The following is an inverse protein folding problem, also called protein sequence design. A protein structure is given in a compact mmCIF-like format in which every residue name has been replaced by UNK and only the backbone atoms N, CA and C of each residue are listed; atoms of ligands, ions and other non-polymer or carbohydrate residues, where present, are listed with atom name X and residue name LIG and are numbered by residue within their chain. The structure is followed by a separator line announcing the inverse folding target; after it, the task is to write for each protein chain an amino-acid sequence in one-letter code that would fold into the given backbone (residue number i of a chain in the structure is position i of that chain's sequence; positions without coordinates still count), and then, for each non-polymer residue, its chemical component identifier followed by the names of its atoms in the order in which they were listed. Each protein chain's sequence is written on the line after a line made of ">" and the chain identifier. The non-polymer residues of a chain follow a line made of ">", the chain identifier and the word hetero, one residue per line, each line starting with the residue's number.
data_IF_918349518626
#
_entry.id   IF_918349518626
#
_cell.length_a   1.000
_cell.length_b   1.000
_cell.length_c   1.000
_cell.angle_alpha   90.00
_cell.angle_beta   90.00
_cell.angle_gamma   90.00
#
_symmetry.space_group_name_H-M   'P 1'
#
loop_
_entity.id
_entity.type
_entity.pdbx_description
1 polymer ?
#
# COMPACT_ATOMS: atom_id res chain seq x y z
N UNK A 1 8.81 -21.96 -1.69
CA UNK A 1 8.75 -20.66 -1.61
C UNK A 1 7.71 -19.81 -1.69
N UNK A 2 7.16 -19.70 -2.29
CA UNK A 2 5.45 -18.82 -2.21
C UNK A 2 4.72 -19.90 -1.83
N UNK A 3 3.86 -19.92 -0.58
CA UNK A 3 2.90 -20.47 -0.78
C UNK A 3 1.44 -19.50 -0.74
N UNK A 4 0.61 -19.98 -1.16
CA UNK A 4 -0.57 -19.33 -1.51
C UNK A 4 -1.86 -20.16 -0.94
N UNK A 5 -2.38 -19.55 0.45
CA UNK A 5 -3.52 -19.33 0.92
C UNK A 5 -4.71 -20.61 0.24
N UNK A 6 -5.60 -21.31 0.17
CA UNK A 6 -6.28 -22.39 -0.74
C UNK A 6 -7.27 -21.26 -0.85
N UNK A 7 -8.04 -20.33 0.48
CA UNK A 7 -9.80 -19.50 -0.32
C UNK A 7 -8.85 -18.98 -1.30
N UNK A 8 -7.45 -18.34 -1.22
CA UNK A 8 -7.04 -17.49 -1.86
C UNK A 8 -6.91 -18.21 -3.20
N UNK A 9 -6.23 -19.12 -3.77
CA UNK A 9 -6.04 -20.18 -5.16
C UNK A 9 -7.06 -20.56 -5.55
N UNK A 10 -7.36 -21.08 -4.66
CA UNK A 10 -9.60 -21.31 -5.52
C UNK A 10 -10.04 -20.02 -6.25
N UNK A 11 -10.15 -18.87 -5.14
CA UNK A 11 -10.76 -17.97 -6.23
C UNK A 11 -9.78 -17.31 -7.16
N UNK A 12 -8.33 -17.30 -6.97
CA UNK A 12 -7.70 -16.94 -7.97
C UNK A 12 -7.85 -17.77 -9.39
N UNK A 13 -8.14 -19.33 -8.77
CA UNK A 13 -8.67 -19.96 -10.40
C UNK A 13 -9.71 -19.83 -11.07
N UNK A 14 -10.51 -19.58 -10.20
CA UNK A 14 -11.90 -19.39 -10.91
C UNK A 14 -11.40 -17.64 -11.57
N UNK A 15 -10.81 -17.24 -11.26
CA UNK A 15 -10.97 -15.49 -11.90
C UNK A 15 -11.74 -14.21 -11.15
N UNK A 16 -11.96 -15.16 -9.62
CA UNK A 16 -12.44 -14.19 -8.74
C UNK A 16 -11.74 -13.06 -8.18
N UNK A 17 -12.66 -12.18 -7.36
CA UNK A 17 -11.59 -10.87 -6.98
C UNK A 17 -10.89 -10.75 -6.16
N UNK A 18 -9.18 -11.17 -5.68
CA UNK A 18 -8.49 -11.16 -4.76
C UNK A 18 -7.34 -9.62 -4.84
N UNK A 19 -7.39 -9.18 -3.66
CA UNK A 19 -6.66 -8.06 -2.89
C UNK A 19 -5.64 -8.32 -1.98
N UNK A 20 -4.52 -7.78 -2.30
CA UNK A 20 -3.29 -7.99 -1.40
C UNK A 20 -2.88 -6.73 -0.72
N UNK A 21 -2.21 -7.09 0.95
CA UNK A 21 -2.78 -6.37 1.78
C UNK A 21 -1.05 -6.21 2.32
N UNK A 22 -0.19 -5.10 2.69
CA UNK A 22 0.98 -5.22 3.56
C UNK A 22 0.84 -5.31 4.80
N UNK A 23 2.20 -6.27 5.20
CA UNK A 23 2.28 -6.80 6.73
C UNK A 23 3.12 -5.56 7.53
N UNK A 24 4.08 -4.45 6.10
CA UNK A 24 4.43 -3.60 6.70
C UNK A 24 4.13 -2.60 7.86
N UNK A 25 2.54 -2.64 7.35
CA UNK A 25 2.12 -1.17 8.08
C UNK A 25 0.85 -2.09 9.25
N UNK A 26 1.16 -3.57 9.20
CA UNK A 26 0.72 -4.29 10.54
C UNK A 26 1.78 -3.69 11.48
N UNK A 27 3.33 -4.11 11.11
CA UNK A 27 4.10 -4.05 12.38
C UNK A 27 4.58 -2.60 12.45
N UNK A 28 4.71 -1.83 11.53
CA UNK A 28 5.00 -0.62 11.69
C UNK A 28 5.02 0.61 11.41
N UNK A 29 3.16 0.33 10.89
CA UNK A 29 2.21 1.72 10.50
C UNK A 29 1.66 2.18 12.16
N UNK A 30 1.66 1.69 13.15
CA UNK A 30 0.48 1.88 14.08
C UNK A 30 1.34 1.70 15.50
N UNK A 31 0.63 1.86 16.76
CA UNK A 31 1.53 1.65 18.20
C UNK A 31 1.36 0.03 18.17
N UNK A 32 2.27 -0.19 18.96
CA UNK A 32 2.97 -2.04 19.70
C UNK A 32 1.17 -2.41 19.77
N UNK A 33 0.70 -3.57 19.03
CA UNK A 33 -0.35 -4.41 19.25
C UNK A 33 -1.69 -4.14 18.46
N UNK A 34 -1.94 -2.60 18.14
CA UNK A 34 -2.53 -1.99 16.84
C UNK A 34 -2.94 -2.56 15.67
N UNK A 35 -1.61 -3.05 15.25
CA UNK A 35 -1.30 -3.26 13.82
C UNK A 35 -2.18 -4.26 13.57
N UNK A 36 -2.24 -4.83 14.54
CA UNK A 36 -2.66 -6.69 13.98
C UNK A 36 -4.61 -6.33 13.51
N UNK A 37 -4.99 -5.30 14.68
CA UNK A 37 -6.44 -5.18 14.38
C UNK A 37 -7.03 -4.21 13.13
N UNK A 38 -5.80 -3.32 12.84
CA UNK A 38 -5.92 -2.43 11.07
C UNK A 38 -5.69 -3.22 10.15
N UNK A 39 -5.09 -4.07 10.31
CA UNK A 39 -4.87 -5.33 9.20
C UNK A 39 -6.15 -6.32 9.01
N UNK A 40 -6.30 -7.16 10.03
CA UNK A 40 -7.72 -7.76 10.22
C UNK A 40 -9.57 -6.29 10.06
N UNK A 41 -8.91 -5.65 10.41
CA UNK A 41 -10.20 -4.70 9.30
C UNK A 41 -10.25 -4.23 8.47
N UNK A 42 -9.02 -4.07 7.75
CA UNK A 42 -8.95 -3.93 6.41
C UNK A 42 -9.31 -5.35 5.26
N UNK A 43 -9.11 -6.67 6.42
CA UNK A 43 -9.58 -8.01 5.31
C UNK A 43 -11.26 -7.77 5.53
N UNK A 44 -12.24 -7.20 6.84
CA UNK A 44 -13.21 -7.05 6.84
C UNK A 44 -14.16 -6.03 5.92
N UNK A 45 -13.23 -5.02 5.78
CA UNK A 45 -13.84 -4.75 4.96
C UNK A 45 -13.95 -4.42 3.10
N UNK A 46 -12.09 -5.48 3.20
CA UNK A 46 -12.59 -6.29 1.53
C UNK A 46 -13.24 -7.54 1.18
N UNK A 47 -13.80 -7.97 2.43
CA UNK A 47 -14.93 -9.04 2.50
C UNK A 47 -16.55 -8.96 2.26
N UNK A 48 -16.41 -7.58 3.10
CA UNK A 48 -17.60 -6.79 3.00
C UNK A 48 -17.60 -6.28 1.56
N UNK A 49 -17.20 -5.71 0.80
CA UNK A 49 -16.97 -5.46 -0.43
C UNK A 49 -17.00 -6.67 -1.47
N UNK A 50 -16.80 -7.87 -1.31
CA UNK A 50 -17.12 -9.55 -1.94
C UNK A 50 -15.86 -9.92 -2.50
N UNK A 51 -14.70 -9.41 -1.78
CA UNK A 51 -13.23 -9.34 -2.41
C UNK A 51 -12.60 -10.35 -1.55
N UNK A 52 -11.75 -11.48 -1.52
CA UNK A 52 -10.83 -12.02 -1.05
C UNK A 52 -9.58 -11.41 -0.54
N UNK A 53 -9.24 -11.20 0.79
CA UNK A 53 -8.26 -10.36 0.94
C UNK A 53 -7.23 -11.69 1.47
N UNK A 54 -5.63 -11.05 0.11
CA UNK A 54 -4.78 -11.78 0.39
C UNK A 54 -3.61 -10.98 1.33
N UNK A 55 -3.00 -10.93 2.57
CA UNK A 55 -2.28 -10.57 3.70
C UNK A 55 -0.73 -11.23 2.85
N UNK A 56 0.17 -10.61 2.56
CA UNK A 56 1.23 -11.01 2.63
C UNK A 56 2.43 -10.82 3.17
N UNK A 57 3.17 -11.89 3.45
CA UNK A 57 4.46 -11.91 4.77
C UNK A 57 5.48 -12.65 4.83
N UNK A 58 6.15 -12.98 4.98
CA UNK A 58 7.22 -13.68 5.35
C UNK A 58 7.29 -14.08 6.76
N UNK A 59 7.00 -15.97 6.78
CA UNK A 59 7.16 -16.61 7.61
C UNK A 59 7.98 -18.03 8.27
N UNK A 60 9.08 -17.66 8.57
CA UNK A 60 9.80 -19.09 8.80
C UNK A 60 10.22 -19.65 7.33
N UNK A 61 10.92 -18.56 6.39
CA UNK A 61 11.26 -18.93 5.62
C UNK A 61 10.11 -19.13 4.49
N UNK A 62 9.15 -18.90 4.65
CA UNK A 62 8.04 -18.81 3.46
C UNK A 62 7.54 -17.51 3.36
N UNK A 63 7.44 -16.89 2.00
CA UNK A 63 6.78 -16.08 1.21
C UNK A 63 5.17 -16.56 1.54
N UNK A 64 3.97 -16.02 2.10
CA UNK A 64 2.99 -16.38 2.34
C UNK A 64 2.08 -15.50 1.67
N UNK A 65 0.90 -16.10 0.53
CA UNK A 65 0.08 -15.36 0.45
C UNK A 65 -1.67 -15.08 0.79
N UNK A 66 -1.87 -15.05 1.46
CA UNK A 66 -3.14 -15.27 2.43
C UNK A 66 -2.85 -15.71 3.92
N UNK A 67 -2.48 -15.21 4.43
CA UNK A 67 -2.14 -15.08 6.04
C UNK A 67 -3.25 -15.18 7.01
N UNK A 68 -3.17 -16.24 7.96
CA UNK A 68 -4.33 -16.47 8.69
C UNK A 68 -3.77 -14.98 10.26
N UNK A 69 -5.23 -15.25 10.87
CA UNK A 69 -4.82 -13.99 11.98
C UNK A 69 -3.81 -14.66 13.12
N UNK A 70 -3.79 -15.84 12.97
CA UNK A 70 -2.92 -16.47 13.98
C UNK A 70 -1.06 -15.80 13.61
N UNK A 71 -1.32 -16.42 12.36
CA UNK A 71 -0.15 -16.07 11.73
C UNK A 71 0.09 -14.55 11.23
N UNK A 72 -0.84 -13.61 10.76
CA UNK A 72 -0.81 -12.04 11.19
C UNK A 72 -0.25 -11.72 12.55
N UNK A 73 -0.96 -12.29 13.50
CA UNK A 73 -0.29 -11.74 14.78
C UNK A 73 1.09 -12.06 15.02
N UNK A 74 1.79 -12.87 14.52
CA UNK A 74 3.66 -12.83 14.88
C UNK A 74 3.59 -11.78 13.71
N UNK A 75 3.44 -10.44 13.40
CA UNK A 75 3.92 -9.69 12.96
C UNK A 75 3.85 -8.54 14.20
N UNK A 76 5.15 -8.63 14.61
CA UNK A 76 5.62 -7.36 15.36
C UNK A 76 6.51 -6.25 14.88
N UNK A 77 6.32 -5.16 16.12
CA UNK A 77 7.53 -3.89 16.05
C UNK A 77 9.16 -4.65 15.79
N UNK A 78 9.42 -5.93 16.06
CA UNK A 78 10.78 -6.40 15.80
C UNK A 78 10.69 -7.00 14.50
N UNK A 79 9.91 -7.18 13.51
CA UNK A 79 9.78 -7.73 12.40
C UNK A 79 10.88 -7.08 11.26
N UNK A 80 11.42 -7.84 10.43
CA UNK A 80 12.20 -7.21 9.89
C UNK A 80 11.11 -6.55 8.54
N UNK A 81 11.97 -5.29 7.71
CA UNK A 81 11.12 -4.69 6.73
C UNK A 81 11.72 -5.39 5.55
N UNK A 82 10.66 -6.03 4.49
CA UNK A 82 11.38 -6.88 3.29
C UNK A 82 10.65 -6.02 2.20
N UNK A 83 11.51 -5.29 1.65
CA UNK A 83 10.92 -5.03 -0.01
C UNK A 83 11.84 -5.81 -1.22
N UNK A 84 10.89 -5.84 -2.35
CA UNK A 84 11.66 -6.46 -3.28
C UNK A 84 12.60 -7.29 -3.57
N UNK A 85 13.85 -6.54 -3.03
CA UNK A 85 15.16 -7.27 -2.99
C UNK A 85 15.48 -8.48 -2.11
N UNK A 86 14.07 -8.27 -0.99
CA UNK A 86 15.01 -8.49 0.62
C UNK A 86 14.51 -9.65 0.29
N UNK A 87 13.30 -10.45 -0.39
CA UNK A 87 12.31 -11.27 -0.32
C UNK A 87 13.06 -12.84 -0.39
N UNK A 88 13.87 -12.60 -1.32
CA UNK A 88 14.45 -14.36 -1.80
C UNK A 88 15.51 -14.16 -0.35
N UNK A 89 16.39 -13.43 -0.09
CA UNK A 89 16.88 -13.47 0.94
C UNK A 89 16.44 -13.97 2.07
N UNK A 90 15.45 -13.50 2.33
CA UNK A 90 14.49 -13.73 3.75
C UNK A 90 13.85 -14.78 3.84
N UNK A 91 13.58 -15.68 2.73
CA UNK A 91 13.02 -17.13 2.55
C UNK A 91 14.06 -17.83 2.93
N UNK A 92 14.86 -17.37 1.79
CA UNK A 92 16.68 -18.82 1.86
C UNK A 92 17.12 -18.85 3.16
N UNK A 93 17.42 -17.33 4.20
CA UNK A 93 17.58 -17.73 5.99
C UNK A 93 16.43 -17.59 7.04
N UNK A 94 15.68 -18.54 6.06
CA UNK A 94 14.18 -19.06 7.39
C UNK A 94 13.64 -17.96 8.11
N UNK A 95 13.87 -16.61 7.90
CA UNK A 95 13.54 -15.24 8.35
C UNK A 95 12.36 -15.14 8.39
N UNK A 96 11.81 -14.24 9.44
CA UNK A 96 10.17 -13.98 9.64
C UNK A 96 10.28 -12.44 8.84
N UNK A 97 9.67 -11.78 8.29
CA UNK A 97 9.68 -10.26 8.33
C UNK A 97 8.32 -10.00 7.42
N UNK A 98 8.14 -8.66 7.75
CA UNK A 98 7.10 -7.89 7.01
C UNK A 98 7.22 -6.94 6.25
N UNK A 99 6.34 -7.41 4.61
CA UNK A 99 6.27 -7.03 3.13
C UNK A 99 5.87 -5.39 3.25
N UNK A 100 7.02 -4.95 2.33
CA UNK A 100 6.84 -3.39 2.08
C UNK A 100 5.63 -3.70 0.75
N UNK A 101 4.78 -2.73 0.37
CA UNK A 101 4.12 -2.36 -0.56
C UNK A 101 4.84 -2.67 -1.92
N UNK A 102 6.27 -2.85 -1.89
CA UNK A 102 6.75 -3.16 -3.14
C UNK A 102 7.45 -4.64 -3.13
N UNK A 103 7.49 -5.17 -1.80
CA UNK A 103 7.65 -6.60 -1.18
C UNK A 103 6.27 -7.22 -1.01
N UNK A 104 4.97 -6.72 -0.81
CA UNK A 104 3.58 -7.17 -1.43
C UNK A 104 3.68 -7.35 -2.93
N UNK A 105 3.96 -5.88 -3.71
CA UNK A 105 3.71 -6.75 -5.39
C UNK A 105 4.41 -7.92 -6.11
N UNK A 106 5.67 -8.09 -5.37
CA UNK A 106 6.53 -8.28 -5.54
C UNK A 106 6.00 -10.06 -5.48
N UNK A 107 5.43 -10.28 -4.29
CA UNK A 107 4.86 -12.05 -3.65
C UNK A 107 4.13 -11.76 -4.83
N UNK A 108 3.12 -11.12 -4.34
CA UNK A 108 1.16 -11.01 -5.08
C UNK A 108 1.28 -10.83 -6.68
N UNK A 109 2.03 -10.30 -7.48
CA UNK A 109 2.09 -10.50 -8.91
C UNK A 109 2.46 -11.89 -9.35
N UNK A 110 3.42 -12.31 -8.58
CA UNK A 110 4.30 -13.54 -8.94
C UNK A 110 2.84 -15.16 -8.93
N UNK A 111 1.76 -14.66 -8.04
CA UNK A 111 1.17 -15.41 -8.15
C UNK A 111 -0.36 -14.89 -8.77
N UNK A 112 -0.50 -14.05 -9.60
CA UNK A 112 -1.07 -13.21 -10.72
C UNK A 112 -2.25 -12.09 -9.77
N UNK A 113 -2.03 -12.14 -8.50
CA UNK A 113 -2.81 -10.83 -7.66
C UNK A 113 -2.63 -9.20 -8.56
N UNK A 114 -3.73 -8.68 -9.03
CA UNK A 114 -3.70 -7.37 -9.75
C UNK A 114 -4.11 -6.49 -9.29
N UNK A 115 -4.61 -6.23 -7.78
CA UNK A 115 -5.05 -5.05 -6.56
C UNK A 115 -4.32 -5.19 -5.57
N UNK A 116 -4.08 -4.27 -5.01
CA UNK A 116 -3.06 -3.91 -3.43
C UNK A 116 -3.97 -2.66 -3.06
N UNK A 117 -4.78 -2.96 -2.09
CA UNK A 117 -4.32 -2.00 -0.94
C UNK A 117 -3.77 -1.47 0.02
N UNK A 118 -3.55 -0.05 0.76
CA UNK A 118 -2.50 0.37 1.38
C UNK A 118 -2.64 1.58 2.02
N UNK A 119 -2.52 2.04 3.07
CA UNK A 119 -2.47 3.51 3.50
C UNK A 119 -1.89 4.87 2.56
N UNK A 120 -0.41 4.31 1.92
CA UNK A 120 0.22 5.19 1.25
C UNK A 120 1.69 4.67 0.72
N UNK A 121 1.55 5.04 -0.42
CA UNK A 121 3.00 4.20 -1.09
C UNK A 121 4.24 4.90 -0.52
N UNK A 122 5.41 4.52 -0.42
CA UNK A 122 6.57 4.73 0.12
C UNK A 122 6.84 5.67 -1.50
N UNK A 123 8.41 7.03 -1.64
CA UNK A 123 8.37 7.66 -2.77
C UNK A 123 9.55 8.19 -2.44
N UNK A 124 9.63 9.38 -2.89
CA UNK A 124 11.10 10.23 -2.69
C UNK A 124 11.36 10.55 -1.48
N UNK A 125 12.37 10.65 -0.60
CA UNK A 125 11.93 10.86 0.69
C UNK A 125 13.15 12.30 0.93
N UNK A 126 12.25 13.66 1.78
CA UNK A 126 12.99 14.89 1.44
C UNK A 126 14.03 15.24 1.79
N UNK A 127 14.61 16.26 1.31
CA UNK A 127 16.28 15.98 1.27
C UNK A 127 16.90 15.10 -0.70
N UNK A 128 15.92 15.03 -0.98
CA UNK A 128 16.71 14.12 -2.28
C UNK A 128 17.52 15.26 -3.30
N UNK A 129 18.54 15.28 -3.72
CA UNK A 129 19.14 13.97 -4.10
C UNK A 129 20.17 13.57 -3.05
N UNK A 130 20.51 14.48 -2.03
CA UNK A 130 21.68 14.27 -0.75
C UNK A 130 21.28 13.96 0.80
N UNK A 131 21.62 12.95 0.63
CA UNK A 131 21.34 11.36 -0.03
C UNK A 131 20.48 10.71 -0.63
N UNK A 132 20.54 10.05 -1.77
CA UNK A 132 19.59 9.29 -2.69
C UNK A 132 18.87 8.39 -1.39
N UNK A 133 17.59 8.50 -1.38
CA UNK A 133 16.68 7.84 -0.57
C UNK A 133 15.23 8.19 -1.33
N UNK A 134 15.45 6.75 -2.05
CA UNK A 134 13.79 6.58 -2.65
C UNK A 134 13.42 5.08 -2.56
N UNK A 135 12.07 5.18 -1.92
CA UNK A 135 11.31 3.71 -2.04
C UNK A 135 11.70 2.80 -3.39
N UNK A 136 11.55 1.63 -3.03
CA UNK A 136 11.27 0.33 -4.02
C UNK A 136 10.20 0.36 -4.42
N UNK A 137 9.39 0.67 -3.97
CA UNK A 137 7.54 0.76 -4.16
C UNK A 137 7.50 1.02 -5.51
N UNK A 138 8.03 2.10 -6.15
CA UNK A 138 7.82 2.71 -7.38
C UNK A 138 8.52 1.85 -7.99
N UNK A 139 9.91 1.59 -8.57
CA UNK A 139 10.42 0.89 -9.23
C UNK A 139 9.65 -0.56 -9.29
N UNK A 140 9.27 -0.79 -8.21
CA UNK A 140 8.28 -2.40 -8.16
C UNK A 140 6.73 -1.89 -8.74
N UNK A 141 5.89 -0.89 -8.35
CA UNK A 141 5.25 -0.48 -8.94
C UNK A 141 5.08 -0.41 -10.22
N UNK A 142 6.39 -0.27 -10.99
CA UNK A 142 6.45 0.31 -12.41
C UNK A 142 6.79 -1.30 -13.51
N UNK A 143 6.69 -2.47 -12.67
CA UNK A 143 7.31 -3.80 -13.21
C UNK A 143 6.19 -4.13 -13.08
N UNK A 144 5.26 -4.35 -11.98
CA UNK A 144 3.90 -5.29 -11.85
C UNK A 144 3.00 -4.73 -12.25
N UNK A 145 1.81 -5.18 -13.29
CA UNK A 145 0.73 -5.12 -13.90
C UNK A 145 -0.57 -5.20 -12.17
N UNK A 146 -0.12 -4.65 -11.70
CA UNK A 146 -1.09 -4.34 -10.51
C UNK A 146 -1.47 -2.78 -10.29
N UNK A 147 -3.06 -2.42 -10.04
CA UNK A 147 -3.54 -1.05 -9.26
C UNK A 147 -3.19 -1.10 -8.02
N UNK A 148 -2.83 -0.57 -7.49
CA UNK A 148 -2.69 0.11 -6.26
C UNK A 148 -3.35 1.23 -5.50
N UNK A 149 -4.25 0.66 -4.74
CA UNK A 149 -5.22 1.85 -4.16
C UNK A 149 -4.55 2.26 -2.75
N UNK A 150 -4.23 3.68 -2.52
CA UNK A 150 -3.66 4.27 -1.05
C UNK A 150 -4.76 6.00 -1.38
N UNK A 151 -4.04 5.94 0.02
CA UNK A 151 -4.55 8.06 0.09
C UNK A 151 -3.68 8.75 -0.25
N UNK A 152 -2.64 7.87 -1.38
CA UNK A 152 -1.62 9.08 -2.26
C UNK A 152 -0.51 8.23 -1.67
N UNK A 153 0.66 9.17 -1.69
CA UNK A 153 2.07 9.27 -0.71
C UNK A 153 1.79 9.73 0.38
N UNK A 154 2.41 8.77 1.07
CA UNK A 154 3.03 9.05 3.04
C UNK A 154 3.43 10.57 2.84
N UNK A 155 2.85 11.06 3.63
CA UNK A 155 2.91 12.84 4.04
C UNK A 155 4.36 13.55 4.13
N UNK A 156 5.31 12.40 5.04
CA UNK A 156 6.77 12.51 5.26
C UNK A 156 7.25 12.60 4.12
N UNK A 157 7.09 12.51 2.80
CA UNK A 157 7.95 12.00 1.78
C UNK A 157 7.89 13.58 1.13
N UNK A 158 8.67 13.91 -0.41
CA UNK A 158 8.67 14.82 -1.32
C UNK A 158 7.71 14.03 -2.58
N UNK A 159 6.14 14.69 -2.60
CA UNK A 159 5.23 14.56 -3.20
C UNK A 159 5.61 14.95 -4.58
N UNK A 160 5.79 16.18 -4.89
CA UNK A 160 6.39 16.72 -5.69
C UNK A 160 7.40 16.21 -6.67
N UNK A 161 8.28 15.58 -6.04
CA UNK A 161 9.46 14.79 -6.62
C UNK A 161 8.72 13.11 -6.69
N UNK A 162 7.97 12.65 -6.35
CA UNK A 162 7.30 11.20 -6.39
C UNK A 162 6.70 11.55 -7.03
N UNK A 163 6.14 12.26 -7.53
CA UNK A 163 5.62 11.99 -8.43
C UNK A 163 5.72 12.54 -9.97
N UNK A 164 7.05 12.88 -10.59
CA UNK A 164 7.92 13.51 -11.35
C UNK A 164 8.61 11.99 -11.37
N UNK A 165 9.14 11.33 -10.34
CA UNK A 165 9.46 9.94 -10.78
C UNK A 165 8.36 8.99 -11.28
N UNK A 166 7.39 9.00 -10.68
CA UNK A 166 6.14 8.14 -10.92
C UNK A 166 5.86 8.18 -12.96
N UNK A 167 6.13 9.40 -13.23
CA UNK A 167 5.91 9.40 -14.17
C UNK A 167 6.57 9.26 -15.05
N UNK A 168 8.28 9.11 -15.20
CA UNK A 168 9.61 9.17 -15.42
C UNK A 168 9.65 7.30 -15.53
N UNK A 169 8.82 6.60 -14.86
CA UNK A 169 8.35 5.13 -14.68
C UNK A 169 7.59 4.39 -15.23
N UNK A 170 6.44 5.77 -15.88
CA UNK A 170 5.30 5.54 -16.97
C UNK A 170 3.99 4.62 -16.01
N UNK A 171 3.93 5.06 -14.83
CA UNK A 171 3.35 4.90 -13.91
C UNK A 171 1.90 5.91 -13.92
N UNK A 172 1.22 5.56 -14.15
CA UNK A 172 -0.19 6.34 -14.16
C UNK A 172 -0.48 6.50 -12.67
N UNK A 173 -1.12 7.69 -12.65
CA UNK A 173 -1.27 8.20 -11.30
C UNK A 173 -2.90 8.29 -11.39
N UNK A 174 -4.07 7.65 -10.96
CA UNK A 174 -5.44 8.25 -10.90
C UNK A 174 -5.81 9.06 -9.59
N UNK A 175 -6.76 9.83 -9.84
CA UNK A 175 -7.38 10.29 -8.52
C UNK A 175 -8.96 9.37 -8.67
N UNK A 176 -9.43 9.57 -7.37
CA UNK A 176 -10.48 8.76 -7.16
C UNK A 176 -11.44 10.02 -6.84
N UNK A 177 -12.42 10.48 -7.68
CA UNK A 177 -13.19 12.03 -7.65
C UNK A 177 -12.10 12.73 -7.23
N UNK A 178 -10.70 13.11 -7.36
CA UNK A 178 -10.31 14.35 -7.50
C UNK A 178 -9.54 14.37 -8.58
N UNK A 179 -8.70 15.72 -8.61
CA UNK A 179 -8.20 16.17 -9.71
C UNK A 179 -6.33 15.76 -9.17
N UNK A 180 -6.03 15.98 -8.11
CA UNK A 180 -4.69 16.20 -7.28
C UNK A 180 -4.24 14.71 -6.92
N UNK A 181 -2.92 13.90 -6.98
CA UNK A 181 -2.75 13.34 -5.58
C UNK A 181 -3.20 13.22 -4.61
N UNK A 182 -3.70 12.44 -3.72
CA UNK A 182 -4.01 13.18 -2.48
C UNK A 182 -2.27 12.93 -1.42
N UNK A 183 -2.36 13.67 -0.32
CA UNK A 183 -1.51 13.56 0.23
C UNK A 183 -1.67 13.01 1.51
N UNK A 184 -2.27 11.92 1.70
CA UNK A 184 -2.25 11.01 2.96
C UNK A 184 -3.46 11.64 3.64
N UNK A 185 -2.93 12.42 4.73
CA UNK A 185 -4.09 13.30 5.67
C UNK A 185 -4.60 13.47 4.78
N UNK A 186 -4.27 14.80 3.63
CA UNK A 186 -4.57 15.75 3.18
C UNK A 186 -5.74 15.57 1.67
N UNK A 187 -7.16 15.93 1.94
CA UNK A 187 -7.32 15.55 0.28
C UNK A 187 -7.20 16.15 -1.02
N UNK A 188 -6.68 17.33 -0.20
CA UNK A 188 -6.11 17.86 -1.99
C UNK A 188 -4.54 19.35 -1.58
N UNK A 189 -4.34 19.65 -2.71
CA UNK A 189 -2.88 20.36 -2.83
C UNK A 189 -1.60 19.49 -3.16
N UNK A 190 -1.66 18.02 -3.70
CA UNK A 190 -0.38 17.36 -4.95
C UNK A 190 -0.69 17.79 -6.14
N UNK A 191 0.28 17.03 -6.75
CA UNK A 191 0.44 17.49 -7.94
C UNK A 191 -0.73 16.98 -8.60
N UNK A 192 -1.20 17.56 -9.68
CA UNK A 192 -2.27 16.98 -10.81
C UNK A 192 -2.19 15.27 -11.12
N UNK A 193 -3.41 14.67 -11.43
CA UNK A 193 -3.29 13.36 -11.57
C UNK A 193 -3.17 13.25 -13.20
N UNK A 194 -3.05 12.20 -13.45
CA UNK A 194 -2.44 11.35 -14.92
C UNK A 194 -4.51 11.50 -15.64
N UNK A 195 -5.12 11.25 -14.75
CA UNK A 195 -6.99 11.27 -15.11
C UNK A 195 -7.44 11.38 -13.62
N UNK A 196 -8.56 12.36 -13.47
CA UNK A 196 -9.99 11.57 -12.71
C UNK A 196 -10.15 10.24 -13.09
N UNK A 197 -11.08 9.74 -11.65
CA UNK A 197 -11.97 8.35 -12.69
C UNK A 197 -13.48 8.57 -11.50
N UNK A 198 -14.54 8.01 -11.58
CA UNK A 198 -15.64 8.44 -10.75
C UNK A 198 -16.22 7.66 -10.22
N UNK A 199 -15.44 6.23 -10.89
CA UNK A 199 -16.08 4.73 -10.05
C UNK A 199 -14.88 3.83 -9.98
N UNK A 200 -15.17 2.73 -9.36
CA UNK A 200 -14.16 1.47 -9.62
C UNK A 200 -14.40 0.81 -10.47
N UNK A 201 -15.29 0.79 -11.14
CA UNK A 201 -15.34 0.26 -13.02
C UNK A 201 -14.54 1.09 -13.72
N UNK A 202 -14.51 2.26 -13.68
CA UNK A 202 -13.94 3.47 -14.71
C UNK A 202 -12.41 3.23 -14.12
N UNK A 203 -11.88 3.03 -12.80
CA UNK A 203 -10.26 2.76 -12.38
C UNK A 203 -9.94 1.69 -13.14
N UNK A 204 -10.87 0.41 -13.22
CA UNK A 204 -11.13 -1.41 -13.65
C UNK A 204 -10.35 -0.56 -14.84
N UNK A 205 -11.58 -0.25 -15.91
CA UNK A 205 -11.09 -0.16 -17.33
C UNK A 205 -9.86 0.57 -17.61
N UNK A 206 -10.00 1.47 -16.89
CA UNK A 206 -8.64 2.26 -17.22
C UNK A 206 -7.56 1.45 -16.83
N UNK A 207 -6.97 0.74 -16.04
CA UNK A 207 -6.28 0.00 -15.56
C UNK A 207 -6.32 -1.50 -16.72
N UNK A 208 -7.38 -2.28 -16.76
CA UNK A 208 -7.21 -3.47 -17.78
C UNK A 208 -6.34 -2.22 -19.45
N UNK A 209 -7.04 -1.47 -19.59
CA UNK A 209 -6.64 -0.86 -21.10
C UNK A 209 -5.06 -0.41 -21.20
N UNK A 210 -4.68 0.02 -19.81
CA UNK A 210 -3.14 0.31 -19.68
C UNK A 210 -2.18 -1.47 -19.64
N UNK A 211 -2.72 -2.12 -18.80
CA UNK A 211 -2.23 -3.77 -19.07
C UNK A 211 -1.98 -4.14 -20.75
N UNK A 212 -3.26 -4.15 -21.40
CA UNK A 212 -3.66 -4.47 -22.68
C UNK A 212 -2.35 -3.30 -23.74
N UNK A 213 -2.33 -2.29 -23.16
CA UNK A 213 -0.59 -1.44 -23.92
C UNK A 213 0.07 -2.10 -23.57
N UNK A 214 0.79 -3.07 -22.71
CA UNK A 214 1.90 -3.35 -22.21
C UNK A 214 1.89 -2.34 -21.54
N UNK A 215 1.82 -1.62 -20.28
CA UNK A 215 1.58 -0.83 -18.89
C UNK A 215 2.25 -1.63 -17.85
N UNK A 216 2.67 -1.40 -16.66
CA UNK A 216 3.29 -1.82 -15.35
C UNK A 216 1.90 -1.75 -15.03
N UNK A 217 2.28 -1.16 -13.48
CA UNK A 217 1.36 -0.86 -12.49
C UNK A 217 0.60 0.73 -12.34
N UNK A 218 -0.20 0.86 -11.96
CA UNK A 218 -0.81 1.92 -11.60
C UNK A 218 -1.08 2.61 -10.42
N UNK A 219 -1.17 3.53 -9.35
CA UNK A 219 -1.97 3.86 -8.78
C UNK A 219 -2.86 5.08 -8.79
N UNK A 220 -4.29 3.95 -7.81
CA UNK A 220 -5.25 4.89 -7.98
C UNK A 220 -5.32 5.81 -6.18
N UNK A 221 -5.20 7.21 -6.14
CA UNK A 221 -5.12 7.72 -4.89
C UNK A 221 -6.94 8.08 -4.53
N UNK A 222 -6.99 7.83 -3.62
CA UNK A 222 -8.13 8.00 -3.26
C UNK A 222 -8.15 9.17 -1.60
N UNK A 223 -8.80 10.02 -1.93
CA UNK A 223 -8.43 11.03 -0.37
C UNK A 223 -8.99 10.34 0.63
N UNK A 224 -9.10 10.81 2.12
CA UNK A 224 -9.07 10.66 3.32
C UNK A 224 -10.83 11.31 3.26
N UNK A 225 -12.09 10.43 3.80
CA UNK A 225 -13.39 11.51 3.29
C UNK A 225 -13.52 12.36 5.00
N UNK A 226 -12.91 12.41 5.84
CA UNK A 226 -12.32 13.06 7.06
C UNK A 226 -10.43 13.55 7.07
N UNK A 227 -10.52 14.99 6.23
CA UNK A 227 -8.95 15.54 6.18
C UNK A 227 -8.18 15.90 7.07
N UNK A 228 -6.87 16.35 7.60
CA UNK A 228 -6.33 16.56 8.53
C UNK A 228 -5.83 17.65 7.40
N UNK A 229 -6.09 18.87 7.71
CA UNK A 229 -5.43 19.97 6.75
C UNK A 229 -4.46 20.62 7.58
N UNK A 230 -4.33 20.39 8.79
CA UNK A 230 -3.50 20.85 10.03
C UNK A 230 -2.15 20.23 10.50
N UNK A 231 -1.81 19.17 9.37
CA UNK A 231 -0.61 18.38 9.83
C UNK A 231 0.77 18.57 9.15
N UNK A 232 0.38 18.97 8.44
CA UNK A 232 1.85 19.34 7.59
C UNK A 232 3.08 20.39 8.47
N UNK A 233 2.64 20.98 9.12
CA UNK A 233 4.05 21.57 10.48
C UNK A 233 4.36 20.82 11.46
N UNK A 234 3.38 19.49 11.80
CA UNK A 234 3.54 18.65 12.39
C UNK A 234 4.75 17.71 11.70
N UNK A 235 4.44 17.22 10.48
CA UNK A 235 5.15 16.60 9.95
C UNK A 235 6.71 16.98 9.91
N UNK A 236 6.59 18.46 9.67
CA UNK A 236 8.00 18.92 9.63
C UNK A 236 8.69 18.94 10.94
N UNK A 237 8.10 18.72 11.73
CA UNK A 237 8.76 19.04 13.37
C UNK A 237 9.40 17.35 13.39
N UNK A 238 7.95 16.66 13.16
CA UNK A 238 8.35 15.16 13.22
C UNK A 238 10.19 14.34 12.21
N UNK A 239 10.03 15.22 11.39
CA UNK A 239 11.60 14.77 10.47
C UNK A 239 12.38 15.71 10.34
N UNK A 240 12.07 16.69 11.04
CA UNK A 240 13.74 17.91 12.10
C UNK A 240 14.04 17.10 13.57
N UNK A 241 13.20 16.33 14.39
CA UNK A 241 13.30 14.78 15.31
C UNK A 241 13.75 13.78 14.86
N UNK A 242 13.31 13.71 14.03
CA UNK A 242 14.64 12.17 13.31
C UNK A 242 15.53 12.65 12.71
N UNK A 243 16.41 13.75 12.03
CA UNK A 243 17.18 14.11 11.80
C UNK A 243 18.31 14.08 12.94
N UNK A 244 17.60 14.70 13.95
CA UNK A 244 18.36 15.30 14.79
C UNK A 244 18.44 13.79 15.98
N UNK A 245 17.89 13.19 15.97
CA UNK A 245 17.80 11.59 16.60
C UNK A 245 18.70 10.88 15.97
N UNK A 246 19.52 11.22 14.40
CA UNK A 246 20.46 10.21 13.59
C UNK A 246 19.76 9.76 12.92
N UNK A 247 18.07 9.34 12.92
CA UNK A 247 17.34 8.70 12.56
C UNK A 247 17.44 8.62 10.52
N UNK A 248 17.87 7.74 9.83
CA UNK A 248 17.72 7.42 8.48
C UNK A 248 16.80 6.04 7.83
N UNK A 249 17.25 6.06 6.50
CA UNK A 249 16.02 5.05 5.90
C UNK A 249 15.23 4.18 5.99
N UNK A 250 15.13 2.87 6.27
CA UNK A 250 13.71 3.02 6.78
C UNK A 250 13.16 2.49 7.97
N UNK A 251 13.88 3.39 9.07
CA UNK A 251 13.39 3.58 10.47
C UNK A 251 13.18 5.02 10.07
N UNK A 252 12.93 5.56 9.55
CA UNK A 252 12.53 7.07 9.39
C UNK A 252 10.60 6.91 9.13
N UNK A 253 10.22 6.66 8.79
CA UNK A 253 8.95 6.69 8.40
C UNK A 253 7.78 6.13 9.87
N UNK A 254 8.44 5.08 10.62
CA UNK A 254 7.55 4.56 11.94
C UNK A 254 8.38 5.63 13.01
N UNK A 255 9.01 6.00 13.26
CA UNK A 255 9.55 6.94 13.88
C UNK A 255 8.70 8.30 13.61
N UNK A 256 8.27 8.90 12.53
CA UNK A 256 7.58 10.28 11.92
C UNK A 256 6.42 9.82 12.15
N UNK A 257 5.56 8.55 12.01
CA UNK A 257 4.54 8.47 12.40
C UNK A 257 4.07 8.36 13.75
N UNK A 258 4.99 7.55 14.53
CA UNK A 258 5.09 7.57 16.36
C UNK A 258 4.84 8.89 16.60
N UNK A 259 5.59 10.00 16.17
CA UNK A 259 5.84 11.87 16.47
C UNK A 259 4.82 11.60 16.27
N UNK A 260 3.74 11.91 14.91
CA UNK A 260 2.70 12.29 14.26
C UNK A 260 1.35 11.90 15.31
N UNK A 261 1.56 10.69 15.96
CA UNK A 261 0.46 9.90 16.86
C UNK A 261 0.14 10.72 18.26
N UNK A 262 1.64 10.72 18.73
CA UNK A 262 1.43 11.44 19.67
C UNK A 262 1.39 12.74 19.93
N UNK A 263 1.86 13.84 19.10
CA UNK A 263 1.95 14.83 19.04
C UNK A 263 0.83 15.68 18.39
N UNK A 264 -0.16 14.77 17.54
CA UNK A 264 -1.61 15.40 17.37
C UNK A 264 -2.45 14.90 18.12
N UNK A 265 -2.39 14.27 19.27
CA UNK A 265 -3.66 13.58 20.16
C UNK A 265 -3.92 12.51 19.46
N UNK A 266 -3.42 11.49 19.19
CA UNK A 266 -4.14 10.61 18.18
C UNK A 266 -5.33 10.35 17.15
N UNK A 267 -5.31 12.07 16.90
CA UNK A 267 -5.43 12.49 15.42
C UNK A 267 -5.15 11.96 14.27
N UNK A 268 -4.46 11.40 14.16
CA UNK A 268 -3.42 11.16 13.06
C UNK A 268 -2.98 9.94 13.31
N UNK A 269 -3.68 9.16 14.63
CA UNK A 269 -3.84 7.76 14.05
C UNK A 269 -5.19 7.06 13.72
N UNK A 270 -5.87 7.89 14.16
CA UNK A 270 -7.77 7.67 14.10
C UNK A 270 -7.81 7.52 12.28
N UNK A 271 -7.12 8.89 11.89
CA UNK A 271 -6.99 9.28 10.45
C UNK A 271 -6.37 8.21 9.65
N UNK A 272 -5.46 7.78 9.97
CA UNK A 272 -4.47 6.77 9.47
C UNK A 272 -5.26 5.31 9.32
N UNK A 273 -6.03 4.86 10.52
CA UNK A 273 -6.93 3.64 10.37
C UNK A 273 -7.71 3.89 9.28
N UNK A 274 -9.15 5.00 9.58
CA UNK A 274 -9.99 4.72 8.25
C UNK A 274 -9.60 5.01 7.26
N UNK A 275 -8.36 5.90 6.77
CA UNK A 275 -8.11 6.03 5.51
C UNK A 275 -7.42 4.26 4.86
N UNK A 276 -7.08 3.56 6.01
CA UNK A 276 -6.42 2.27 5.63
C UNK A 276 -7.99 1.52 4.97
N UNK A 277 -8.89 1.41 5.95
CA UNK A 277 -9.97 0.47 5.89
C UNK A 277 -10.67 1.27 4.18
N UNK A 278 -11.11 2.21 4.48
CA UNK A 278 -11.64 3.04 3.24
C UNK A 278 -10.64 2.26 1.97
N UNK A 279 -9.13 2.71 1.98
CA UNK A 279 -8.68 2.10 0.53
C UNK A 279 -9.03 0.72 0.35
N UNK A 280 -8.81 0.16 1.39
CA UNK A 280 -9.16 -1.69 1.57
C UNK A 280 -10.63 -1.75 0.69
N UNK A 281 -11.61 -1.26 0.77
CA UNK A 281 -13.04 -1.32 0.58
C UNK A 281 -13.18 -0.82 -0.98
N UNK A 282 -12.39 -0.18 -1.22
CA UNK A 282 -12.37 0.55 -2.87
C UNK A 282 -11.87 -0.18 -3.77
N UNK A 283 -10.53 -0.68 -2.89
CA UNK A 283 -9.91 -1.31 -3.30
C UNK A 283 -10.34 -3.14 -3.66
N UNK A 284 -11.21 -3.44 -3.11
CA UNK A 284 -11.98 -4.84 -3.34
C UNK A 284 -13.45 -4.32 -4.06
N UNK A 285 -14.02 -3.09 -3.97
CA UNK A 285 -14.93 -2.94 -5.08
C UNK A 285 -14.02 -2.89 -6.92
N UNK A 286 -12.89 -2.53 -6.77
CA UNK A 286 -11.84 -2.66 -8.28
C UNK A 286 -11.74 -3.81 -8.49
N UNK A 287 -11.51 -4.70 -7.43
CA UNK A 287 -11.45 -5.86 -8.05
C UNK A 287 -12.52 -6.88 -8.33
N UNK A 288 -13.91 -6.33 -8.10
CA UNK A 288 -14.88 -7.25 -8.91
C UNK A 288 -14.77 -6.60 -10.05
N UNK A 289 -14.63 -5.43 -10.62
CA UNK A 289 -14.74 -5.23 -11.59
C UNK A 289 -13.88 -5.31 -12.92
N UNK A 290 -12.26 -5.76 -11.84
CA UNK A 290 -11.55 -6.32 -12.62
C UNK A 290 -11.47 -8.07 -12.81
N UNK A 291 -12.08 -8.40 -12.35
CA UNK A 291 -12.79 -10.27 -12.14
C UNK A 291 -13.18 -10.39 -13.23
N UNK A 292 -13.37 -11.42 -14.17
CA UNK A 292 -14.21 -11.47 -15.04
C UNK A 292 -15.88 -11.88 -15.00
N UNK A 293 -16.41 -11.11 -15.59
CA UNK A 293 -17.82 -11.37 -14.88
C UNK A 293 -17.72 -12.94 -14.97
N UNK A 294 -18.46 -13.50 -13.78
CA UNK A 294 -19.14 -14.93 -14.49
C UNK A 294 -19.75 -15.41 -15.63
N UNK A 295 -19.26 -15.92 -16.60
CA UNK A 295 -20.04 -16.17 -18.05
C UNK A 295 -21.46 -16.70 -17.92
N UNK A 296 -22.27 -16.25 -17.76
CA UNK A 296 -23.51 -16.97 -17.73
C UNK A 296 -23.32 -17.37 -19.00
N UNK A 297 -23.66 -19.14 -18.17
CA UNK A 297 -23.52 -20.15 -18.75
C UNK A 297 -25.05 -20.13 -19.32
N UNK A 298 -24.98 -19.94 -20.64
CA UNK A 298 -26.12 -19.78 -21.85
C UNK A 298 -26.12 -21.15 -22.25
#
# INVERSE_FOLDING_TARGET
>A
MIRVADEVREVLGAGGAVVALETTLVAHGFPPGEGVEVGLESERQLRAAGAIPATVGVLDGEVRVGLTEEELGRFGPFARKVGPRDLAATAVQGSTGATTVGGTLAAAGAVGIRVLATGGIGGVHRGFPDPPDVSADLAQLARTPALVVSAGVKSLLDVPATAELLESLGVPVLGFRVDTLPLFYAAAGGPPVSARVESAEEAARVAEAHWQLGGGGLLLGRPPDEPLEDVEPLVEEALAAAAAAGVSGQAVTPYVLAHLHRESGGRTEAANKALVAQNARLAGEVALEIAPAEKEQS
#
